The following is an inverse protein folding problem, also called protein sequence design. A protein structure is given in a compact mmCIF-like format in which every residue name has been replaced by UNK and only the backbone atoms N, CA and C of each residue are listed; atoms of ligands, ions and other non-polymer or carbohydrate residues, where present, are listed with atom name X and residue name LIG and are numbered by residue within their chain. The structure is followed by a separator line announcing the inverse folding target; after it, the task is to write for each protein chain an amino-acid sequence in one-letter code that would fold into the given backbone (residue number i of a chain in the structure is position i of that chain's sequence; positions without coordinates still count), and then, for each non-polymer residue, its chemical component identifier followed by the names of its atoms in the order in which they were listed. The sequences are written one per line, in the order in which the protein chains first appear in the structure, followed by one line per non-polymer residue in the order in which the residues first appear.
data_IF_666398261840
#
_entry.id   IF_666398261840
#
_cell.length_a   1.000
_cell.length_b   1.000
_cell.length_c   1.000
_cell.angle_alpha   90.00
_cell.angle_beta   90.00
_cell.angle_gamma   90.00
#
_symmetry.space_group_name_H-M   'P 1'
#
loop_
_entity.id
_entity.type
_entity.pdbx_description
1 polymer ?
#
# COMPACT_ATOMS: atom_id res chain seq x y z
N UNK A 1 -19.51 0.57 -11.73
CA UNK A 1 -19.49 0.04 -10.28
C UNK A 1 -17.89 -0.69 -10.11
N UNK A 2 -17.15 -0.92 -9.48
CA UNK A 2 -15.66 -1.25 -9.15
C UNK A 2 -16.09 -3.00 -9.25
N UNK A 3 -14.51 -3.23 -9.99
CA UNK A 3 -14.72 -4.64 -9.79
C UNK A 3 -13.39 -5.36 -9.93
N UNK A 4 -13.13 -6.53 -9.16
CA UNK A 4 -11.42 -6.99 -8.98
C UNK A 4 -11.31 -7.61 -10.47
N UNK A 5 -10.76 -7.17 -10.93
CA UNK A 5 -10.23 -7.53 -12.47
C UNK A 5 -8.76 -8.77 -12.37
N UNK A 6 -7.77 -8.62 -11.04
CA UNK A 6 -7.15 -9.45 -10.92
C UNK A 6 -6.59 -9.97 -9.63
N UNK A 7 -6.23 -11.46 -9.40
CA UNK A 7 -5.92 -11.50 -8.03
C UNK A 7 -4.68 -12.21 -8.09
N UNK A 8 -3.46 -11.89 -7.52
CA UNK A 8 -2.42 -12.67 -8.02
C UNK A 8 -1.02 -12.51 -6.73
N UNK A 9 -0.41 -13.71 -6.73
CA UNK A 9 0.72 -13.49 -5.45
C UNK A 9 1.88 -12.71 -5.93
N UNK A 10 2.28 -12.28 -5.32
CA UNK A 10 3.63 -11.21 -5.15
C UNK A 10 4.51 -11.59 -4.35
N UNK A 11 5.84 -11.76 -4.13
CA UNK A 11 7.19 -11.85 -3.52
C UNK A 11 7.62 -10.61 -3.28
N UNK A 12 8.12 -10.03 -1.99
CA UNK A 12 8.09 -8.89 -1.92
C UNK A 12 9.83 -9.12 -1.13
N UNK A 13 10.74 -8.16 -1.27
CA UNK A 13 12.28 -8.48 -0.63
C UNK A 13 12.12 -7.54 1.08
N UNK A 14 12.66 -7.38 1.36
CA UNK A 14 12.98 -7.13 2.87
C UNK A 14 13.04 -5.55 2.43
N UNK A 15 12.23 -4.41 3.08
CA UNK A 15 11.99 -2.97 2.94
C UNK A 15 11.93 -2.61 4.39
N UNK A 16 11.87 -0.76 3.76
CA UNK A 16 11.09 -0.07 5.12
C UNK A 16 10.14 1.18 4.90
N UNK A 17 8.83 0.43 5.36
CA UNK A 17 8.18 1.50 4.96
C UNK A 17 8.24 2.77 6.05
N UNK A 18 8.53 3.46 5.39
CA UNK A 18 8.33 5.22 6.26
C UNK A 18 7.50 6.07 5.66
N UNK A 19 6.76 6.76 7.08
CA UNK A 19 5.60 7.46 6.67
C UNK A 19 4.91 8.06 8.22
N UNK A 20 3.73 8.64 8.37
CA UNK A 20 3.15 8.73 9.24
C UNK A 20 1.85 8.04 9.83
N UNK A 21 1.47 8.07 11.05
CA UNK A 21 0.81 6.86 11.61
C UNK A 21 -0.61 8.37 11.99
N UNK A 22 -1.56 7.60 11.86
CA UNK A 22 -3.26 8.20 11.38
C UNK A 22 -3.88 7.14 12.73
N UNK A 23 -5.24 7.80 13.03
CA UNK A 23 -6.78 7.08 13.55
C UNK A 23 -7.51 6.78 12.77
N UNK A 24 -7.21 7.53 11.20
CA UNK A 24 -8.10 7.32 9.82
C UNK A 24 -7.80 7.43 8.51
N UNK A 25 -8.73 8.11 8.19
CA UNK A 25 -8.05 8.28 6.52
C UNK A 25 -7.55 9.52 6.13
N UNK A 26 -7.50 10.53 6.94
CA UNK A 26 -7.92 12.21 6.81
C UNK A 26 -6.49 12.77 6.49
N UNK A 27 -5.47 11.94 6.47
CA UNK A 27 -4.18 12.55 6.64
C UNK A 27 -3.30 13.16 4.78
N UNK A 28 -4.59 12.83 4.26
CA UNK A 28 -3.95 12.47 2.63
C UNK A 28 -3.63 14.45 2.55
N UNK A 29 -4.36 14.91 2.57
CA UNK A 29 -4.19 16.63 1.99
C UNK A 29 -3.25 17.21 3.12
N UNK A 30 -3.01 16.97 3.97
CA UNK A 30 -1.69 17.25 4.54
C UNK A 30 -0.28 16.99 4.03
N UNK A 31 -0.20 16.35 3.65
CA UNK A 31 0.39 15.05 3.12
C UNK A 31 1.14 16.12 1.73
N UNK A 32 0.37 16.17 0.87
CA UNK A 32 0.48 16.66 -0.47
C UNK A 32 0.36 18.44 -0.37
N UNK A 33 -0.02 18.98 0.92
CA UNK A 33 0.29 20.39 1.23
C UNK A 33 1.61 20.71 1.71
N UNK A 34 2.20 18.95 2.55
CA UNK A 34 3.88 19.68 2.61
C UNK A 34 4.72 19.15 2.33
N UNK A 35 4.27 18.32 0.98
CA UNK A 35 5.43 17.72 0.02
C UNK A 35 6.18 16.66 1.19
N UNK A 36 5.61 15.86 1.77
CA UNK A 36 6.27 14.40 2.37
C UNK A 36 6.40 13.55 1.81
N UNK A 37 5.86 12.86 0.83
CA UNK A 37 6.52 12.33 -0.10
C UNK A 37 7.72 12.42 -0.68
N UNK A 38 8.05 13.49 -0.83
CA UNK A 38 8.93 14.36 -1.62
C UNK A 38 10.04 13.89 -0.65
N UNK A 39 9.97 14.06 0.72
CA UNK A 39 10.80 14.23 1.56
C UNK A 39 11.48 12.69 2.12
N UNK A 40 10.40 11.74 1.94
CA UNK A 40 10.93 10.14 1.61
C UNK A 40 11.87 10.28 0.91
N UNK A 41 11.41 10.36 -0.76
CA UNK A 41 12.15 10.35 -2.11
C UNK A 41 13.82 10.90 -1.79
N UNK A 42 13.48 12.24 -1.05
CA UNK A 42 15.01 12.63 -0.86
C UNK A 42 15.85 11.61 -0.14
N UNK A 43 15.05 11.34 0.74
CA UNK A 43 15.78 10.72 2.02
C UNK A 43 16.17 9.23 1.72
N UNK A 44 15.65 8.21 0.32
CA UNK A 44 16.27 7.16 -0.19
C UNK A 44 17.18 7.75 -1.41
N UNK A 45 17.46 8.97 -1.58
CA UNK A 45 18.20 9.44 -2.99
C UNK A 45 17.65 9.25 -4.20
N UNK A 46 16.09 9.11 -4.05
CA UNK A 46 14.99 8.56 -5.30
C UNK A 46 14.54 7.92 -5.28
N UNK A 47 13.50 7.81 -6.36
CA UNK A 47 12.66 6.10 -6.78
C UNK A 47 13.48 5.23 -7.37
N UNK A 48 14.82 5.47 -8.08
CA UNK A 48 15.39 4.48 -8.70
C UNK A 48 15.65 3.06 -8.05
N UNK A 49 16.45 3.05 -6.84
CA UNK A 49 17.15 2.16 -5.98
C UNK A 49 15.86 1.64 -5.85
N UNK A 50 14.39 1.85 -5.09
CA UNK A 50 13.37 1.07 -4.66
C UNK A 50 12.38 0.05 -5.73
N UNK A 51 12.80 1.11 -6.99
CA UNK A 51 11.96 0.09 -8.49
C UNK A 51 13.04 -1.14 -8.81
N UNK A 52 13.93 -0.57 -8.08
CA UNK A 52 14.77 -1.91 -8.86
C UNK A 52 14.73 -3.28 -7.80
N UNK A 53 14.28 -2.87 -6.97
CA UNK A 53 14.23 -3.93 -5.68
C UNK A 53 12.96 -4.55 -6.01
N UNK A 54 12.00 -4.08 -5.98
CA UNK A 54 10.74 -3.89 -6.38
C UNK A 54 10.04 -2.88 -7.23
N UNK A 55 9.75 -3.32 -8.65
CA UNK A 55 8.51 -2.68 -9.46
C UNK A 55 7.71 -2.08 -9.44
N UNK A 56 6.90 -2.58 -8.24
CA UNK A 56 5.46 -1.71 -7.53
C UNK A 56 6.25 -0.63 -6.39
N UNK A 57 7.30 -0.62 -6.20
CA UNK A 57 7.37 0.10 -4.59
C UNK A 57 7.71 1.49 -4.85
N UNK A 58 7.52 2.26 -6.11
CA UNK A 58 7.39 3.63 -5.67
C UNK A 58 6.48 4.46 -5.52
N UNK A 59 5.34 3.81 -5.36
CA UNK A 59 4.02 4.61 -4.98
C UNK A 59 3.68 5.11 -3.51
N UNK A 60 2.77 5.87 -4.14
CA UNK A 60 2.39 6.41 -2.18
C UNK A 60 1.26 5.56 -1.52
N UNK A 61 1.37 5.49 -0.52
CA UNK A 61 0.80 3.87 -0.23
C UNK A 61 -0.33 4.60 0.99
N UNK A 62 -1.42 4.09 1.48
CA UNK A 62 -2.08 4.26 2.30
C UNK A 62 -2.27 2.40 2.78
N UNK A 63 -1.56 2.38 4.26
CA UNK A 63 -1.34 1.07 4.69
C UNK A 63 -2.71 1.06 5.96
N UNK A 64 -3.40 -0.14 6.42
CA UNK A 64 -4.25 -0.52 7.14
C UNK A 64 -3.68 -1.57 8.29
N UNK A 65 -3.46 -1.62 9.91
CA UNK A 65 -3.61 -2.38 10.53
C UNK A 65 -4.85 -2.97 10.82
N UNK A 66 -5.28 -4.00 11.06
CA UNK A 66 -6.70 -4.44 11.45
C UNK A 66 -6.31 -5.45 12.18
N UNK A 67 -7.29 -5.77 12.96
CA UNK A 67 -7.68 -6.85 14.38
C UNK A 67 -9.18 -6.94 14.51
N UNK A 68 -9.44 -8.14 14.00
CA UNK A 68 -11.18 -8.65 13.94
C UNK A 68 -11.65 -8.06 12.96
N UNK A 69 -10.94 -7.40 12.06
CA UNK A 69 -11.52 -6.34 11.00
C UNK A 69 -11.78 -4.87 11.51
N UNK A 70 -11.61 -4.64 12.55
CA UNK A 70 -10.94 -3.17 12.75
C UNK A 70 -10.05 -2.63 12.57
N UNK A 71 -10.32 -1.17 12.31
CA UNK A 71 -8.99 -0.39 12.17
C UNK A 71 -8.21 0.14 13.58
N UNK A 72 -6.86 -0.54 13.89
CA UNK A 72 -5.80 -0.26 14.57
C UNK A 72 -5.43 1.12 14.34
N UNK A 73 -4.58 1.04 13.29
CA UNK A 73 -3.73 2.26 13.10
C UNK A 73 -3.85 2.45 11.01
N UNK A 74 -3.81 3.33 10.99
CA UNK A 74 -3.49 4.02 9.58
C UNK A 74 -2.47 4.84 9.15
N UNK A 75 -1.71 4.18 8.52
CA UNK A 75 -0.57 5.21 7.83
C UNK A 75 -0.37 5.55 6.41
N UNK A 76 -0.11 6.50 6.24
CA UNK A 76 0.33 6.79 4.75
C UNK A 76 2.26 7.77 4.77
N UNK A 77 2.14 6.76 3.67
CA UNK A 77 4.10 6.73 3.09
C UNK A 77 4.20 6.18 2.08
N UNK A 78 5.46 5.76 2.36
CA UNK A 78 6.47 4.40 1.17
C UNK A 78 7.11 4.00 1.68
N UNK A 79 7.40 2.84 0.65
CA UNK A 79 8.19 1.77 0.95
C UNK A 79 9.53 2.20 0.39
N UNK A 80 10.67 2.13 0.88
CA UNK A 80 12.12 2.65 1.21
C UNK A 80 12.91 1.29 0.78
N UNK A 81 14.34 1.50 0.24
CA UNK A 81 15.28 0.51 0.76
C UNK A 81 15.50 -0.31 2.01
N UNK A 82 15.78 -1.18 2.33
CA UNK A 82 16.69 -1.43 4.14
C UNK A 82 17.29 -0.65 4.38
N UNK A 83 17.02 -0.06 5.71
CA UNK A 83 18.04 1.03 6.52
C UNK A 83 18.24 2.22 5.62
N UNK A 84 17.29 2.66 4.98
CA UNK A 84 16.85 4.20 4.17
C UNK A 84 16.93 4.72 5.73
N UNK A 85 17.32 6.09 5.70
CA UNK A 85 17.32 6.96 6.75
C UNK A 85 15.77 7.45 6.91
N UNK A 86 15.38 7.80 8.34
CA UNK A 86 14.14 8.12 8.34
C UNK A 86 13.93 9.55 9.01
N UNK A 87 13.01 9.81 7.90
CA UNK A 87 13.53 11.85 7.80
C UNK A 87 13.20 12.01 9.66
N UNK A 88 13.14 13.53 9.88
CA UNK A 88 12.89 13.94 11.18
C UNK A 88 11.23 14.24 11.63
N UNK A 89 10.53 13.98 11.98
CA UNK A 89 8.79 13.93 12.30
C UNK A 89 8.66 12.03 11.21
N UNK A 90 9.41 11.69 10.85
CA UNK A 90 8.58 10.27 11.08
C UNK A 90 8.65 9.36 11.43
N UNK A 91 8.34 8.13 11.01
CA UNK A 91 8.15 6.92 11.36
C UNK A 91 8.67 5.41 10.76
N UNK A 92 8.64 4.63 11.24
CA UNK A 92 9.31 3.36 9.79
C UNK A 92 8.42 1.82 10.92
N UNK A 93 7.85 1.24 9.77
CA UNK A 93 7.70 0.01 10.46
C UNK A 93 8.79 -1.00 8.80
N UNK A 94 9.81 -1.87 9.79
CA UNK A 94 10.99 -2.66 8.91
C UNK A 94 9.38 -3.72 8.50
N UNK A 95 9.27 -4.20 7.24
CA UNK A 95 8.93 -5.02 6.17
C UNK A 95 9.82 -5.97 6.29
N UNK A 96 9.86 -7.38 7.03
CA UNK A 96 10.77 -8.28 6.43
C UNK A 96 10.55 -8.90 5.10
N UNK A 97 11.29 -9.85 4.26
CA UNK A 97 10.69 -10.26 3.21
C UNK A 97 9.55 -11.07 3.45
N UNK A 98 8.86 -10.57 2.66
CA UNK A 98 7.41 -11.13 2.53
C UNK A 98 6.82 -11.79 1.07
N UNK A 99 5.15 -12.16 1.57
CA UNK A 99 4.24 -12.71 0.37
C UNK A 99 3.36 -11.66 0.16
N UNK A 100 2.86 -10.65 -0.71
CA UNK A 100 1.48 -10.24 -0.90
C UNK A 100 0.36 -11.15 -1.69
N UNK A 101 -0.72 -11.08 -1.35
CA UNK A 101 -2.06 -11.14 -2.03
C UNK A 101 -2.57 -9.85 -2.82
N UNK A 102 -2.36 -9.80 -4.11
CA UNK A 102 -2.53 -8.26 -4.87
C UNK A 102 -3.80 -8.40 -5.70
N UNK A 103 -5.15 -7.50 -5.32
CA UNK A 103 -6.14 -7.61 -6.07
C UNK A 103 -5.81 -6.25 -6.90
N UNK A 104 -6.16 -6.52 -8.21
CA UNK A 104 -6.48 -5.06 -9.00
C UNK A 104 -7.54 -4.75 -9.24
N UNK A 105 -7.88 -3.78 -8.61
CA UNK A 105 -9.70 -2.94 -8.22
C UNK A 105 -10.01 -1.97 -9.56
N UNK A 106 -11.00 -2.37 -10.24
CA UNK A 106 -10.73 -1.45 -11.74
C UNK A 106 -12.17 -0.71 -11.54
N UNK A 107 -12.36 0.49 -11.94
CA UNK A 107 -13.35 1.23 -11.99
C UNK A 107 -12.99 3.00 -11.59
N UNK A 108 -14.11 3.57 -11.39
CA UNK A 108 -13.93 5.21 -11.05
C UNK A 108 -13.35 5.29 -9.64
N UNK A 109 -12.49 6.81 -9.64
CA UNK A 109 -11.22 6.23 -8.51
C UNK A 109 -12.45 6.08 -7.57
N UNK A 110 -13.49 7.21 -6.60
CA UNK A 110 -14.31 7.12 -5.42
C UNK A 110 -14.70 5.27 -5.54
N UNK A 111 -15.02 5.04 -6.89
CA UNK A 111 -15.65 3.45 -6.79
C UNK A 111 -14.52 2.29 -6.04
N UNK A 112 -13.29 2.66 -6.55
CA UNK A 112 -12.28 1.64 -6.92
C UNK A 112 -11.98 1.16 -4.86
N UNK A 113 -11.61 3.03 -4.31
CA UNK A 113 -11.50 2.81 -2.66
C UNK A 113 -12.66 2.40 -2.12
N UNK A 114 -13.81 1.98 -2.34
CA UNK A 114 -15.38 1.76 -2.19
C UNK A 114 -15.37 0.18 -1.91
N UNK A 115 -14.42 -0.53 -2.82
CA UNK A 115 -14.87 -1.55 -3.29
C UNK A 115 -13.33 -2.60 -2.34
N UNK A 116 -12.33 -1.86 -1.58
CA UNK A 116 -11.42 -2.54 -1.31
C UNK A 116 -11.76 -3.89 -0.35
N UNK A 117 -12.66 -3.27 0.37
CA UNK A 117 -13.19 -4.69 1.74
C UNK A 117 -13.22 -6.23 0.75
N UNK A 118 -13.55 -5.73 -0.60
CA UNK A 118 -13.89 -7.56 -1.18
C UNK A 118 -12.06 -8.15 -2.10
N UNK A 119 -11.86 -7.52 -1.48
CA UNK A 119 -10.31 -8.26 -1.51
C UNK A 119 -10.07 -8.73 -0.40
N UNK A 120 -9.87 -8.76 0.70
CA UNK A 120 -9.82 -9.86 1.81
C UNK A 120 -10.41 -11.47 1.28
N UNK A 121 -11.81 -11.06 0.79
CA UNK A 121 -12.31 -12.51 0.84
C UNK A 121 -12.10 -13.15 -0.76
N UNK A 122 -11.40 -12.11 -1.35
CA UNK A 122 -10.98 -12.85 -3.10
C UNK A 122 -9.80 -13.21 -3.24
N UNK A 123 -8.86 -12.57 -1.95
CA UNK A 123 -7.36 -13.32 -1.90
C UNK A 123 -7.38 -14.67 -1.11
N UNK A 124 -8.50 -14.72 -0.21
CA UNK A 124 -8.94 -16.04 0.40
C UNK A 124 -9.02 -17.34 -0.52
N UNK A 125 -10.22 -16.59 -1.12
CA UNK A 125 -10.67 -17.69 -2.41
C UNK A 125 -9.73 -18.39 -3.30
N UNK A 126 -8.65 -17.53 -3.78
CA UNK A 126 -7.61 -17.87 -4.66
C UNK A 126 -6.75 -18.22 -4.01
N UNK A 127 -6.58 -18.87 -2.88
CA UNK A 127 -5.94 -20.23 -2.14
C UNK A 127 -4.69 -19.59 -1.48
N UNK A 128 -4.59 -18.03 -1.08
CA UNK A 128 -3.78 -17.21 -0.60
C UNK A 128 -4.19 -17.26 1.16
N UNK A 129 -3.48 -17.27 2.10
CA UNK A 129 -3.93 -17.21 3.64
C UNK A 129 -3.41 -16.10 3.90
N UNK A 130 -4.50 -15.09 4.85
CA UNK A 130 -3.61 -13.57 5.18
C UNK A 130 -3.06 -14.04 6.62
N UNK A 131 -1.84 -13.03 6.49
CA UNK A 131 -1.00 -13.31 7.48
C UNK A 131 -1.53 -12.42 8.79
N UNK A 132 -1.14 -12.90 9.77
CA UNK A 132 -1.09 -11.67 11.02
C UNK A 132 0.21 -11.96 11.94
N UNK A 133 -0.05 -10.48 12.87
CA UNK A 133 1.42 -11.24 13.81
C UNK A 133 0.55 -11.58 14.98
N UNK A 134 1.41 -11.67 16.05
CA UNK A 134 1.27 -12.47 17.43
C UNK A 134 0.10 -11.97 18.33
N UNK A 135 -0.26 -10.75 17.88
CA UNK A 135 -1.35 -10.31 18.08
C UNK A 135 -2.76 -10.20 17.58
N UNK A 136 -2.84 -10.96 16.05
CA UNK A 136 -3.77 -11.09 15.01
C UNK A 136 -4.04 -9.91 14.64
N UNK A 137 -3.08 -9.10 14.38
CA UNK A 137 -3.05 -7.67 13.40
C UNK A 137 -2.74 -7.90 12.20
N UNK A 138 -3.74 -7.91 11.29
CA UNK A 138 -3.40 -8.17 9.97
C UNK A 138 -2.88 -6.77 9.46
N UNK A 139 -2.05 -6.73 8.04
CA UNK A 139 -1.75 -5.71 7.23
C UNK A 139 -1.89 -5.58 5.94
N UNK A 140 -3.01 -4.55 5.70
CA UNK A 140 -2.82 -4.57 3.69
C UNK A 140 -2.60 -2.88 3.55
N UNK A 141 -2.78 -2.45 2.10
CA UNK A 141 -2.33 -0.95 1.79
C UNK A 141 -2.97 -1.21 0.30
N UNK A 142 -3.29 0.13 -0.10
CA UNK A 142 -3.75 0.81 -1.13
C UNK A 142 -2.37 1.40 -1.51
N UNK A 143 -1.64 0.20 -3.25
CA UNK A 143 -0.61 0.43 -3.48
C UNK A 143 -1.00 1.95 -4.66
N UNK A 144 -1.04 2.87 -5.00
CA UNK A 144 -0.90 4.05 -5.72
C UNK A 144 -0.51 4.40 -6.88
N UNK A 145 -0.46 3.39 -7.55
CA UNK A 145 0.61 3.47 -8.61
C UNK A 145 0.66 4.24 -10.24
N UNK A 146 1.51 4.30 -10.54
CA UNK A 146 1.62 5.29 -11.58
C UNK A 146 2.02 3.80 -13.11
N UNK A 147 1.38 3.98 -13.98
CA UNK A 147 0.50 4.95 -14.45
C UNK A 147 -0.99 4.52 -14.15
N UNK A 148 -1.42 3.00 -13.63
CA UNK A 148 -2.48 2.79 -13.70
C UNK A 148 -3.59 2.91 -12.76
N UNK A 149 -3.01 3.46 -11.61
CA UNK A 149 -4.60 4.79 -10.77
C UNK A 149 -4.10 5.89 -11.42
N UNK A 150 -2.31 6.77 -11.43
CA UNK A 150 -2.81 7.89 -11.47
C UNK A 150 -2.89 8.96 -12.43
N UNK A 151 -3.37 7.90 -13.82
CA UNK A 151 -3.99 8.28 -15.40
C UNK A 151 -4.79 7.58 -15.48
N UNK A 152 -6.08 8.13 -15.37
CA UNK A 152 -7.40 7.28 -15.87
C UNK A 152 -7.27 6.90 -17.78
N UNK A 153 -8.12 5.91 -17.81
CA UNK A 153 -7.97 5.24 -19.09
C UNK A 153 -9.24 5.97 -19.85
N UNK A 154 -9.53 5.83 -21.12
CA UNK A 154 -10.27 6.46 -22.27
C UNK A 154 -11.85 6.83 -21.27
N UNK A 155 -12.08 5.82 -20.39
CA UNK A 155 -13.36 5.66 -19.65
C UNK A 155 -13.76 6.56 -18.27
N UNK A 156 -12.54 6.73 -17.99
CA UNK A 156 -12.11 7.52 -17.00
C UNK A 156 -11.99 6.88 -15.69
N UNK A 157 -11.61 5.48 -16.33
CA UNK A 157 -11.37 4.59 -14.85
C UNK A 157 -9.98 4.30 -14.48
N UNK A 158 -9.68 3.70 -13.52
CA UNK A 158 -8.74 3.33 -12.43
C UNK A 158 -8.32 1.62 -12.08
N UNK A 159 -7.14 1.53 -11.93
CA UNK A 159 -6.63 0.29 -11.40
C UNK A 159 -6.06 0.58 -10.05
N UNK A 160 -6.44 0.03 -8.98
CA UNK A 160 -6.12 0.72 -7.79
C UNK A 160 -5.64 -1.22 -7.53
N UNK A 161 -4.41 -0.68 -6.73
CA UNK A 161 -3.85 -2.47 -6.35
C UNK A 161 -4.22 -2.33 -5.30
N UNK A 162 -4.62 -3.33 -4.43
CA UNK A 162 -4.68 -3.29 -2.56
C UNK A 162 -4.25 -4.57 -2.29
N UNK A 163 -2.89 -4.72 -1.48
CA UNK A 163 -2.73 -5.97 -1.02
C UNK A 163 -2.81 -6.11 0.08
N UNK A 164 -2.72 -7.60 0.71
CA UNK A 164 -2.63 -7.98 2.19
C UNK A 164 -1.18 -9.30 2.42
N UNK A 165 -0.40 -8.48 3.29
CA UNK A 165 0.67 -9.77 3.36
C UNK A 165 0.01 -11.22 3.79
N UNK A 166 0.35 -12.00 2.91
CA UNK A 166 -0.03 -13.28 3.03
C UNK A 166 1.17 -14.50 3.58
N UNK A 167 0.90 -15.21 4.10
CA UNK A 167 1.51 -16.29 4.28
C UNK A 167 2.45 -17.18 3.02
#
# INVERSE_FOLDING_TARGET
MAEIKKVFREEIPAMRFIGKKYHDYRGWGEWFANGWFETIENSMGGTDRILEIWENGGAYVGLECRKNGDLQEYWIGMFAPENTAVPEGFEHIDIPKSSLGTCWVYGKEEEVHAAVGNCWESIRNAGMEIASDDNGVEMSFENCLCPRFTTPDEKGNVILDYCYFVK
#
